data_IF_014045887229
#
_entry.id   IF_014045887229
#
_cell.length_a   1.000
_cell.length_b   1.000
_cell.length_c   1.000
_cell.angle_alpha   90.00
_cell.angle_beta   90.00
_cell.angle_gamma   90.00
#
_symmetry.space_group_name_H-M   'P 1'
#
loop_
_entity.id
_entity.type
_entity.pdbx_description
1 polymer ?
#
# COMPACT_ATOMS: atom_id res chain seq x y z
N UNK A 1 27.29 49.99 3.08
CA UNK A 1 25.78 48.81 2.21
C UNK A 1 26.70 47.84 3.08
N UNK A 2 26.23 46.99 3.67
CA UNK A 2 26.97 45.20 4.25
C UNK A 2 26.67 44.99 3.30
N UNK A 3 27.10 44.16 2.95
CA UNK A 3 26.34 42.66 1.74
C UNK A 3 25.55 41.73 2.73
N UNK A 4 24.91 41.43 1.89
CA UNK A 4 23.79 40.51 2.70
C UNK A 4 24.24 38.69 2.43
N UNK A 5 25.36 38.72 1.87
CA UNK A 5 26.01 37.63 2.03
C UNK A 5 26.63 37.25 3.97
N UNK A 6 26.99 38.51 4.15
CA UNK A 6 27.85 38.65 5.55
C UNK A 6 26.79 38.59 6.96
N UNK A 7 25.55 38.48 6.59
CA UNK A 7 24.46 38.49 7.83
C UNK A 7 23.83 37.07 7.29
N UNK A 8 23.77 36.57 6.81
CA UNK A 8 23.51 34.82 6.23
C UNK A 8 24.62 33.81 6.53
N UNK A 9 25.98 34.44 6.65
CA UNK A 9 26.89 33.58 7.06
C UNK A 9 26.36 33.49 9.12
N UNK A 10 26.69 35.10 9.50
CA UNK A 10 26.88 34.80 10.92
C UNK A 10 25.37 34.06 11.45
N UNK A 11 24.25 34.23 10.93
CA UNK A 11 22.84 33.44 11.04
C UNK A 11 23.41 31.59 11.25
N UNK A 12 24.12 31.33 10.26
CA UNK A 12 23.93 30.05 10.00
C UNK A 12 25.36 29.44 11.43
N UNK A 13 26.42 30.22 11.83
CA UNK A 13 27.10 30.22 13.02
C UNK A 13 26.62 29.98 13.95
N UNK A 14 25.61 31.07 14.29
CA UNK A 14 24.66 30.76 15.81
C UNK A 14 23.78 29.85 15.76
N UNK A 15 23.04 28.91 14.50
CA UNK A 15 22.37 28.18 14.44
C UNK A 15 23.13 26.48 14.57
N UNK A 16 24.16 26.73 14.01
CA UNK A 16 25.41 25.63 14.33
C UNK A 16 25.73 25.54 15.88
N UNK A 17 26.07 26.62 16.79
CA UNK A 17 26.52 26.55 18.48
C UNK A 17 25.19 26.17 18.97
N UNK A 18 23.96 26.50 18.66
CA UNK A 18 22.89 26.23 19.55
C UNK A 18 22.38 24.37 19.02
N UNK A 19 22.78 23.79 17.71
CA UNK A 19 22.63 22.14 17.77
C UNK A 19 23.63 21.49 19.07
N UNK A 20 25.01 22.26 18.85
CA UNK A 20 26.05 21.98 19.00
C UNK A 20 25.76 21.95 21.07
N UNK A 21 25.00 22.71 21.73
CA UNK A 21 24.42 22.29 22.73
C UNK A 21 23.75 22.24 23.32
N UNK A 22 22.66 21.58 22.32
CA UNK A 22 21.64 20.38 22.15
C UNK A 22 21.93 19.33 22.62
N UNK A 23 22.93 18.94 21.49
CA UNK A 23 23.66 17.57 21.68
C UNK A 23 24.55 17.26 23.06
N UNK A 24 25.00 17.99 23.63
CA UNK A 24 26.04 18.03 25.06
C UNK A 24 24.85 18.03 26.18
N UNK A 25 23.59 18.66 25.93
CA UNK A 25 22.64 18.30 27.43
C UNK A 25 21.91 16.66 27.20
N UNK A 26 21.80 16.29 25.85
CA UNK A 26 21.17 14.96 25.64
C UNK A 26 22.25 13.60 26.19
N UNK A 27 23.19 14.16 25.82
CA UNK A 27 24.29 13.26 26.25
C UNK A 27 24.68 13.10 28.13
N UNK A 28 23.99 13.68 28.59
CA UNK A 28 24.26 13.67 30.23
C UNK A 28 23.22 13.56 31.57
N UNK A 29 21.98 12.43 30.49
CA UNK A 29 21.07 12.05 31.40
C UNK A 29 20.92 10.02 30.82
N UNK A 30 21.74 9.90 30.51
CA UNK A 30 22.14 8.14 30.70
C UNK A 30 22.79 7.37 31.47
N UNK A 31 22.32 7.50 32.70
CA UNK A 31 23.08 7.21 33.78
C UNK A 31 22.00 6.76 34.62
N UNK A 32 21.09 6.36 35.11
CA UNK A 32 19.96 5.40 36.50
C UNK A 32 19.08 5.59 35.72
N UNK A 33 18.31 4.46 34.64
CA UNK A 33 17.34 3.62 35.25
C UNK A 33 17.70 2.55 33.98
N UNK A 34 18.45 1.26 34.38
CA UNK A 34 18.17 -0.06 34.28
C UNK A 34 16.75 -0.75 35.44
N UNK A 35 15.48 -0.54 35.02
CA UNK A 35 14.71 -2.02 35.26
C UNK A 35 13.38 -1.95 34.38
N UNK A 36 12.74 -2.74 34.38
CA UNK A 36 11.52 -3.16 33.34
C UNK A 36 11.08 -2.04 32.41
N UNK A 37 11.66 -2.33 30.96
CA UNK A 37 11.11 -2.41 30.28
C UNK A 37 10.52 -3.58 29.19
N UNK A 38 9.57 -4.29 29.74
CA UNK A 38 8.80 -5.62 29.03
C UNK A 38 7.87 -5.03 28.48
N UNK A 39 6.72 -5.15 27.75
CA UNK A 39 5.51 -4.93 26.90
C UNK A 39 4.42 -3.87 27.14
N UNK A 40 5.68 -3.06 26.15
CA UNK A 40 4.85 -1.70 25.43
C UNK A 40 4.42 -1.68 24.10
N UNK A 41 5.15 -2.89 23.07
CA UNK A 41 5.04 -3.49 21.98
C UNK A 41 4.09 -3.54 21.23
N UNK A 42 3.59 -4.20 21.71
CA UNK A 42 2.32 -5.28 21.73
C UNK A 42 1.16 -4.84 21.00
N UNK A 43 0.72 -3.35 21.38
CA UNK A 43 -0.70 -2.97 21.03
C UNK A 43 -0.45 -2.44 19.19
N UNK A 44 0.36 -1.73 18.91
CA UNK A 44 0.34 -1.63 17.26
C UNK A 44 0.39 -2.45 16.53
N UNK A 45 0.66 -3.65 16.43
CA UNK A 45 0.77 -4.81 15.35
C UNK A 45 -0.39 -5.69 15.65
N UNK A 46 -1.07 -5.66 16.21
CA UNK A 46 -2.36 -6.08 16.94
C UNK A 46 -3.59 -5.36 16.06
N UNK A 47 -3.24 -3.70 16.14
CA UNK A 47 -3.96 -2.90 15.41
C UNK A 47 -3.65 -3.08 14.26
N UNK A 48 -2.48 -3.25 13.83
CA UNK A 48 -2.25 -3.69 12.27
C UNK A 48 -3.15 -5.17 11.45
N UNK A 49 -2.73 -5.82 12.10
CA UNK A 49 -3.06 -6.85 11.92
C UNK A 49 -4.80 -7.19 11.91
N UNK A 50 -5.13 -6.12 12.89
CA UNK A 50 -7.02 -6.18 12.86
C UNK A 50 -7.31 -5.96 11.39
N UNK A 51 -6.79 -4.42 10.47
CA UNK A 51 -6.95 -3.78 9.62
C UNK A 51 -6.95 -4.31 8.66
N UNK A 52 -5.54 -5.22 8.61
CA UNK A 52 -5.13 -5.89 7.38
C UNK A 52 -5.84 -7.10 7.11
N UNK A 53 -6.56 -7.39 8.41
CA UNK A 53 -8.19 -8.60 7.88
C UNK A 53 -8.66 -8.24 7.03
N UNK A 54 -9.15 -6.63 7.65
CA UNK A 54 -10.61 -5.71 6.99
C UNK A 54 -10.10 -5.72 5.80
N UNK A 55 -9.18 -5.38 5.04
CA UNK A 55 -8.58 -4.80 3.90
C UNK A 55 -8.31 -6.45 2.56
N UNK A 56 -8.30 -7.35 3.48
CA UNK A 56 -8.32 -8.90 3.30
C UNK A 56 -9.57 -9.43 2.81
N UNK A 57 -10.65 -9.41 3.65
CA UNK A 57 -12.26 -9.37 3.32
C UNK A 57 -12.74 -8.79 2.87
N UNK A 58 -12.55 -7.25 2.02
CA UNK A 58 -12.92 -6.59 1.17
C UNK A 58 -12.42 -6.82 -0.10
N UNK A 59 -11.08 -7.16 -0.54
CA UNK A 59 -10.81 -7.57 -1.59
C UNK A 59 -11.05 -8.88 -1.61
N UNK A 60 -11.38 -10.21 -0.56
CA UNK A 60 -12.27 -11.40 -1.34
C UNK A 60 -13.73 -11.19 -1.22
N UNK A 61 -14.30 -10.17 -0.64
CA UNK A 61 -15.59 -9.77 -0.96
C UNK A 61 -15.70 -9.26 -2.52
N UNK A 62 -15.09 -8.17 -3.08
CA UNK A 62 -15.04 -7.72 -4.99
C UNK A 62 -14.41 -9.02 -5.54
N UNK A 63 -14.05 -9.46 -4.62
CA UNK A 63 -13.64 -10.98 -6.07
C UNK A 63 -14.61 -11.56 -5.99
N UNK A 64 -15.54 -12.39 -5.35
CA UNK A 64 -16.78 -12.66 -5.27
C UNK A 64 -17.63 -11.80 -6.07
N UNK A 65 -18.03 -10.24 -5.80
CA UNK A 65 -18.84 -9.69 -6.86
C UNK A 65 -18.30 -9.80 -8.34
N UNK A 66 -17.09 -9.78 -8.29
CA UNK A 66 -16.56 -9.85 -9.94
C UNK A 66 -16.95 -11.77 -10.46
N UNK A 67 -16.82 -12.40 -9.96
CA UNK A 67 -17.44 -13.31 -9.99
C UNK A 67 -18.78 -14.03 -10.29
N UNK A 68 -19.54 -13.09 -9.86
CA UNK A 68 -21.14 -13.14 -9.68
C UNK A 68 -21.72 -14.08 -8.47
N UNK A 69 -20.53 -13.69 -7.82
CA UNK A 69 -20.92 -15.40 -6.41
C UNK A 69 -21.40 -14.58 -5.40
N UNK A 70 -21.50 -13.01 -5.40
CA UNK A 70 -21.89 -12.19 -4.23
C UNK A 70 -22.57 -10.91 -4.68
N UNK A 71 -23.61 -10.27 -3.84
CA UNK A 71 -24.13 -8.53 -3.97
C UNK A 71 -23.15 -8.22 -3.65
N UNK A 72 -23.33 -7.19 -3.89
CA UNK A 72 -22.13 -5.62 -3.23
C UNK A 72 -22.82 -4.86 -2.10
N UNK A 73 -21.67 -5.19 -1.16
CA UNK A 73 -22.16 -4.74 0.34
C UNK A 73 -23.10 -5.35 0.49
N UNK A 74 -23.62 -6.62 0.34
CA UNK A 74 -24.99 -7.32 -0.03
C UNK A 74 -26.14 -6.58 0.27
N UNK A 75 -25.89 -5.42 -0.62
CA UNK A 75 -27.59 -4.85 -0.90
C UNK A 75 -27.69 -4.39 -2.17
N UNK A 76 -26.53 -5.14 -3.22
CA UNK A 76 -26.87 -4.39 -4.82
C UNK A 76 -26.10 -5.60 -5.39
N UNK A 77 -27.32 -6.06 -6.39
CA UNK A 77 -26.79 -7.39 -7.60
C UNK A 77 -26.29 -5.97 -9.10
N UNK A 78 -24.54 -6.19 -8.70
CA UNK A 78 -24.12 -5.79 -9.69
C UNK A 78 -24.52 -6.23 -11.17
N UNK A 79 -25.02 -5.48 -12.13
CA UNK A 79 -25.42 -6.53 -13.84
C UNK A 79 -24.21 -6.34 -14.09
N UNK A 80 -23.56 -7.96 -15.36
CA UNK A 80 -23.14 -7.83 -15.50
C UNK A 80 -22.01 -7.28 -16.69
N UNK A 81 -22.85 -6.44 -17.12
CA UNK A 81 -22.93 -5.11 -18.33
C UNK A 81 -22.05 -3.73 -17.71
N UNK A 82 -22.60 -3.94 -16.48
CA UNK A 82 -21.85 -2.73 -15.65
C UNK A 82 -20.80 -2.89 -15.46
N UNK A 83 -20.71 -4.09 -14.54
CA UNK A 83 -19.56 -4.74 -13.86
C UNK A 83 -18.31 -4.76 -15.07
N UNK A 84 -18.27 -5.05 -16.29
CA UNK A 84 -17.77 -5.57 -17.05
C UNK A 84 -16.88 -3.39 -17.94
N UNK A 85 -17.96 -2.92 -17.96
CA UNK A 85 -17.69 -1.57 -18.37
C UNK A 85 -17.19 -0.58 -17.71
N UNK A 86 -17.05 -0.63 -16.22
CA UNK A 86 -16.39 -0.31 -15.43
C UNK A 86 -14.74 -0.85 -14.91
N UNK A 87 -15.12 -2.67 -14.53
CA UNK A 87 -14.06 -2.99 -15.30
C UNK A 87 -12.41 -2.55 -16.27
N UNK A 88 -13.13 -2.88 -17.58
CA UNK A 88 -12.67 -1.61 -18.98
C UNK A 88 -11.88 -0.48 -19.04
N UNK A 89 -12.82 0.35 -18.07
CA UNK A 89 -12.78 1.67 -18.05
C UNK A 89 -11.68 2.06 -16.87
N UNK A 90 -11.21 1.15 -15.98
CA UNK A 90 -10.24 1.36 -15.10
C UNK A 90 -9.39 0.67 -15.51
N UNK A 91 -9.33 0.04 -16.62
CA UNK A 91 -8.14 -1.01 -17.04
C UNK A 91 -7.43 -0.25 -18.71
N UNK A 92 -8.67 0.91 -19.01
CA UNK A 92 -8.09 1.14 -20.42
C UNK A 92 -6.73 1.55 -20.23
N UNK A 93 -5.82 1.86 -19.57
CA UNK A 93 -4.51 2.21 -19.72
C UNK A 93 -3.21 1.32 -18.83
N UNK A 94 -4.27 -0.01 -19.05
CA UNK A 94 -3.12 -0.59 -18.66
C UNK A 94 -2.40 -1.39 -19.32
N UNK A 95 -1.04 -1.01 -19.18
CA UNK A 95 -0.20 -1.67 -20.53
C UNK A 95 0.85 -2.50 -20.29
N UNK A 96 1.49 -3.07 -21.15
CA UNK A 96 2.07 -4.38 -21.23
C UNK A 96 2.94 -4.56 -20.21
N UNK A 97 3.38 -3.75 -19.81
CA UNK A 97 5.01 -3.71 -18.55
C UNK A 97 4.41 -4.01 -17.85
N UNK A 98 2.55 -3.38 -17.18
CA UNK A 98 1.67 -3.38 -15.73
C UNK A 98 1.85 -4.81 -15.88
N UNK A 99 1.36 -5.82 -17.01
CA UNK A 99 0.49 -6.85 -17.18
C UNK A 99 2.12 -7.86 -16.89
N UNK A 100 3.06 -7.70 -17.50
CA UNK A 100 4.41 -8.50 -16.83
C UNK A 100 4.83 -8.18 -15.89
N UNK A 101 4.66 -6.76 -15.10
CA UNK A 101 4.36 -7.19 -13.47
C UNK A 101 4.12 -7.72 -12.76
N UNK A 102 2.69 -7.90 -13.22
CA UNK A 102 1.37 -8.66 -12.34
C UNK A 102 1.86 -10.50 -12.66
N UNK A 103 2.36 -10.52 -13.80
CA UNK A 103 2.75 -11.88 -13.84
C UNK A 103 4.17 -12.14 -13.12
N UNK A 104 5.07 -11.69 -13.09
CA UNK A 104 5.78 -11.36 -12.60
C UNK A 104 5.71 -11.45 -10.97
N UNK A 105 5.09 -10.65 -10.27
CA UNK A 105 4.50 -10.68 -9.15
C UNK A 105 3.61 -11.88 -8.67
N UNK A 106 2.55 -12.40 -9.28
CA UNK A 106 2.16 -13.41 -9.31
C UNK A 106 2.87 -14.79 -9.11
N UNK A 107 4.20 -15.14 -10.01
CA UNK A 107 4.76 -16.16 -10.17
C UNK A 107 5.63 -15.74 -8.48
N UNK A 108 6.25 -14.81 -7.95
CA UNK A 108 6.77 -14.45 -7.07
C UNK A 108 5.92 -14.86 -5.70
N UNK A 109 5.06 -15.01 -5.57
CA UNK A 109 4.09 -15.27 -4.38
C UNK A 109 4.34 -16.55 -4.11
N UNK A 110 4.27 -17.85 -5.18
CA UNK A 110 4.20 -19.10 -5.33
C UNK A 110 5.50 -19.49 -4.26
N UNK A 111 5.16 -19.50 -3.11
CA UNK A 111 6.17 -20.82 -2.49
C UNK A 111 6.88 -19.66 -1.58
N UNK A 112 6.75 -18.26 -1.51
CA UNK A 112 7.78 -17.57 -0.97
C UNK A 112 6.94 -17.84 0.71
N UNK A 113 8.70 -17.50 1.15
CA UNK A 113 9.10 -17.11 2.31
C UNK A 113 9.12 -15.49 2.89
N UNK A 114 8.27 -15.00 3.47
CA UNK A 114 8.81 -13.48 3.29
C UNK A 114 9.77 -13.37 4.44
N UNK A 115 10.73 -12.72 3.77
CA UNK A 115 12.03 -11.62 4.11
C UNK A 115 12.10 -10.64 3.78
N UNK A 116 12.79 -9.79 4.45
CA UNK A 116 13.23 -8.29 3.83
C UNK A 116 13.54 -8.03 2.54
N UNK A 117 14.19 -8.60 1.88
CA UNK A 117 14.31 -8.41 0.04
C UNK A 117 13.04 -8.79 -0.29
N UNK A 118 12.57 -9.55 -0.13
CA UNK A 118 10.94 -9.81 -0.33
C UNK A 118 9.86 -8.92 -0.10
N UNK A 119 9.95 -8.31 0.83
CA UNK A 119 9.22 -7.26 1.48
C UNK A 119 9.21 -6.02 0.43
N UNK A 120 10.54 -5.67 0.25
CA UNK A 120 10.84 -4.40 -0.40
C UNK A 120 10.21 -4.77 -1.76
N UNK A 121 10.57 -6.18 -2.64
CA UNK A 121 10.40 -6.30 -3.71
C UNK A 121 9.09 -5.96 -4.35
N UNK A 122 8.01 -6.86 -3.17
CA UNK A 122 6.98 -6.62 -3.02
C UNK A 122 5.84 -5.25 -3.14
N UNK A 123 6.78 -4.81 -2.45
CA UNK A 123 6.29 -3.10 -2.02
C UNK A 123 6.38 -2.28 -3.59
N UNK A 124 7.70 -2.45 -4.09
CA UNK A 124 8.42 -1.87 -5.56
C UNK A 124 6.91 -2.41 -6.78
N UNK A 125 7.16 -3.72 -6.79
CA UNK A 125 5.88 -4.24 -7.59
C UNK A 125 4.43 -4.06 -7.60
N UNK A 126 3.95 -3.98 -6.21
CA UNK A 126 3.34 -3.05 -5.74
C UNK A 126 2.50 -1.48 -6.34
N UNK A 127 3.69 -0.81 -5.91
CA UNK A 127 3.76 0.64 -6.13
C UNK A 127 3.64 0.66 -7.58
N UNK A 128 4.11 -0.06 -8.51
CA UNK A 128 4.13 0.12 -9.99
C UNK A 128 2.99 -0.24 -10.34
N UNK A 129 2.81 -1.32 -9.92
CA UNK A 129 0.93 -1.50 -10.52
C UNK A 129 0.32 -0.60 -10.46
N UNK A 130 0.29 0.08 -9.04
CA UNK A 130 -0.78 1.08 -8.46
C UNK A 130 -0.53 2.52 -9.30
N UNK A 131 0.38 2.84 -9.62
CA UNK A 131 1.07 4.02 -10.09
C UNK A 131 0.26 4.06 -11.63
N UNK A 132 -0.53 5.63 -10.81
CA UNK A 132 -1.28 5.69 -12.18
C UNK A 132 -0.53 7.15 -13.03
N UNK A 133 0.04 6.49 -14.14
CA UNK A 133 0.65 7.47 -15.14
C UNK A 133 -0.14 7.86 -15.76
N UNK A 134 -0.86 9.59 -15.43
CA UNK A 134 -1.44 9.81 -16.65
C UNK A 134 -1.14 9.90 -18.02
N UNK A 135 -1.40 8.82 -18.37
CA UNK A 135 -0.35 9.01 -19.76
C UNK A 135 -0.88 8.84 -20.91
N UNK A 136 -0.53 9.78 -21.95
CA UNK A 136 -1.03 9.58 -23.38
C UNK A 136 -1.12 8.50 -24.22
N UNK A 137 -1.43 7.26 -23.43
CA UNK A 137 -1.17 5.85 -23.63
C UNK A 137 -2.22 5.42 -24.57
N UNK A 138 -1.98 4.35 -25.66
CA UNK A 138 -3.14 3.99 -26.45
C UNK A 138 -4.22 2.95 -25.41
N UNK A 139 -5.63 3.02 -25.67
CA UNK A 139 -6.20 1.88 -24.78
C UNK A 139 -5.70 0.34 -25.50
N UNK A 140 -5.59 -0.50 -24.33
CA UNK A 140 -5.29 -1.61 -24.47
C UNK A 140 -6.28 -2.56 -24.58
N UNK A 141 -6.32 -3.14 -25.72
CA UNK A 141 -7.83 -4.23 -25.65
C UNK A 141 -7.41 -5.64 -24.58
N UNK A 142 -7.37 -5.13 -23.50
CA UNK A 142 -7.36 -6.39 -22.52
C UNK A 142 -8.78 -6.53 -21.82
N UNK A 143 -8.77 -7.57 -21.78
CA UNK A 143 -10.24 -7.90 -21.03
C UNK A 143 -10.22 -7.51 -19.53
N UNK A 144 -10.85 -6.27 -19.20
CA UNK A 144 -10.48 -5.62 -17.95
C UNK A 144 -11.62 -6.94 -16.64
N UNK A 145 -11.99 -7.57 -16.87
CA UNK A 145 -12.54 -8.38 -15.91
C UNK A 145 -11.95 -9.49 -15.70
N UNK A 146 -10.92 -10.28 -16.47
CA UNK A 146 -9.49 -10.68 -16.28
C UNK A 146 -8.11 -10.27 -15.70
N UNK A 147 -8.22 -9.02 -16.09
CA UNK A 147 -6.58 -8.07 -15.21
C UNK A 147 -7.81 -7.55 -13.47
N UNK A 148 -8.57 -7.26 -13.39
CA UNK A 148 -9.68 -7.37 -12.44
C UNK A 148 -9.54 -8.68 -11.30
N UNK A 149 -9.61 -9.44 -11.86
CA UNK A 149 -9.96 -10.69 -10.31
C UNK A 149 -8.34 -11.52 -10.49
N UNK A 150 -7.21 -10.67 -11.38
CA UNK A 150 -5.83 -11.54 -11.12
C UNK A 150 -6.01 -10.88 -10.72
N UNK A 151 -5.63 -9.09 -10.58
CA UNK A 151 -5.02 -8.22 -9.37
C UNK A 151 -5.70 -8.48 -8.18
N UNK A 152 -7.52 -9.06 -7.89
CA UNK A 152 -8.09 -8.53 -6.84
C UNK A 152 -7.02 -10.24 -6.15
N UNK A 153 -7.08 -11.37 -6.81
CA UNK A 153 -6.12 -12.37 -6.38
C UNK A 153 -4.81 -12.35 -5.81
N UNK A 154 -3.90 -11.74 -6.71
CA UNK A 154 -2.72 -11.31 -6.00
C UNK A 154 -2.75 -10.67 -4.72
N UNK A 155 -3.75 -9.25 -4.84
CA UNK A 155 -3.77 -8.99 -3.61
C UNK A 155 -4.16 -9.35 -2.38
N UNK A 156 -4.76 -10.41 -2.56
CA UNK A 156 -5.28 -11.41 -1.21
C UNK A 156 -4.40 -12.29 -1.06
N UNK A 157 -3.60 -12.52 -2.00
CA UNK A 157 -1.96 -13.77 -1.57
C UNK A 157 -1.08 -12.96 -0.83
N UNK A 158 -1.09 -11.61 -1.32
CA UNK A 158 -0.14 -10.17 -0.46
C UNK A 158 -0.79 -10.05 1.17
N UNK A 159 -2.16 -10.03 1.08
CA UNK A 159 -2.43 -9.48 2.58
C UNK A 159 -2.44 -10.74 3.33
N UNK A 160 -2.73 -11.66 2.20
CA UNK A 160 -2.73 -13.24 3.87
C UNK A 160 -0.86 -13.61 3.83
N UNK A 161 -0.26 -13.15 3.49
CA UNK A 161 0.62 -13.54 3.25
C UNK A 161 1.71 -12.60 4.80
N UNK A 162 1.25 -11.06 4.15
CA UNK A 162 1.37 -10.28 5.39
C UNK A 162 0.49 -10.37 6.83
N UNK A 163 -0.53 -10.95 6.90
CA UNK A 163 -1.03 -11.09 7.91
C UNK A 163 -0.50 -12.54 8.95
N UNK A 164 0.03 -13.72 8.22
CA UNK A 164 0.95 -14.79 8.33
C UNK A 164 2.34 -14.77 8.90
N UNK A 165 2.78 -13.34 8.21
CA UNK A 165 4.03 -12.80 8.94
C UNK A 165 4.53 -12.49 10.37
N UNK A 166 5.34 -12.77 10.57
CA UNK A 166 5.50 -12.33 11.86
C UNK A 166 7.15 -11.46 11.68
N UNK A 167 6.76 -9.92 11.95
CA UNK A 167 7.60 -9.22 11.80
C UNK A 167 8.77 -8.91 12.93
N UNK A 168 9.48 -9.23 12.80
CA UNK A 168 11.02 -8.94 13.61
C UNK A 168 11.22 -7.88 14.14
N UNK A 169 11.00 -6.29 13.01
CA UNK A 169 11.43 -5.40 12.86
C UNK A 169 10.58 -4.07 13.01
N UNK A 170 11.04 -3.12 13.39
CA UNK A 170 9.84 -2.14 13.03
C UNK A 170 9.66 -1.60 11.22
N UNK A 171 10.77 -2.04 10.91
CA UNK A 171 11.29 -2.02 9.09
C UNK A 171 9.78 -2.69 8.72
N UNK A 172 10.34 -4.22 9.28
CA UNK A 172 9.14 -5.12 8.47
C UNK A 172 7.52 -4.82 9.14
N UNK A 173 7.23 -3.89 9.75
CA UNK A 173 5.81 -3.57 10.25
C UNK A 173 5.39 -2.39 9.13
N UNK A 174 6.42 -1.42 9.21
CA UNK A 174 6.39 -0.37 8.23
C UNK A 174 6.13 -0.83 6.81
N UNK A 175 6.94 -1.93 6.29
CA UNK A 175 6.87 -2.23 5.12
C UNK A 175 5.42 -2.88 4.78
N UNK A 176 4.99 -3.68 5.43
CA UNK A 176 3.74 -4.39 5.41
C UNK A 176 2.79 -3.70 5.43
N UNK A 177 2.78 -2.23 6.30
CA UNK A 177 1.24 -0.96 6.60
C UNK A 177 1.34 0.06 5.42
N UNK A 178 2.99 -0.10 4.35
CA UNK A 178 2.87 0.78 3.33
C UNK A 178 1.98 -0.45 2.25
N UNK A 179 2.65 -1.65 2.29
CA UNK A 179 2.01 -2.14 0.82
C UNK A 179 0.53 -2.37 0.90
N UNK A 180 -0.05 -3.07 2.60
CA UNK A 180 -1.32 -2.63 2.84
C UNK A 180 -2.61 -1.71 2.28
N UNK A 181 -2.02 -0.33 2.76
CA UNK A 181 -2.18 1.31 2.84
C UNK A 181 -1.61 1.06 1.22
N UNK A 182 -1.13 0.97 0.45
CA UNK A 182 -1.22 1.22 -1.45
C UNK A 182 -2.18 0.63 -1.85
N UNK A 183 -2.57 -0.88 -1.30
CA UNK A 183 -3.49 -1.48 -2.01
C UNK A 183 -4.90 -1.17 -1.34
N UNK A 184 -5.04 -0.89 -0.72
CA UNK A 184 -5.98 0.35 -0.04
C UNK A 184 -6.71 1.67 -0.41
N UNK A 185 -5.29 2.43 -0.52
CA UNK A 185 -5.52 3.83 -0.76
C UNK A 185 -6.02 4.05 -2.48
N UNK A 186 -5.02 3.11 -3.32
CA UNK A 186 -4.62 3.19 -4.65
C UNK A 186 -5.74 2.42 -5.58
N UNK A 187 -5.78 1.66 -4.68
CA UNK A 187 -7.10 0.39 -5.94
C UNK A 187 -8.07 0.21 -5.03
N UNK A 188 -8.43 -0.43 -3.96
CA UNK A 188 -9.50 -0.52 -3.16
C UNK A 188 -10.58 0.56 -3.30
N UNK A 189 -10.04 1.56 -2.46
CA UNK A 189 -10.95 2.84 -2.40
C UNK A 189 -11.24 3.34 -3.73
N UNK A 190 -10.76 3.80 -4.45
CA UNK A 190 -11.20 3.74 -6.13
C UNK A 190 -11.82 3.04 -6.58
N UNK A 191 -11.57 1.65 -6.78
CA UNK A 191 -12.35 0.58 -7.44
C UNK A 191 -13.76 0.42 -6.82
N UNK A 192 -14.06 0.67 -5.58
CA UNK A 192 -15.26 0.74 -4.95
C UNK A 192 -15.93 2.25 -4.99
N UNK A 193 -15.90 2.89 -5.33
CA UNK A 193 -16.20 4.52 -5.51
C UNK A 193 -16.57 3.82 -6.70
N UNK A 194 -15.37 3.73 -8.03
CA UNK A 194 -15.74 3.56 -9.24
C UNK A 194 -17.47 2.64 -9.69
N UNK A 195 -17.26 1.70 -9.04
CA UNK A 195 -18.04 0.93 -8.70
C UNK A 195 -19.60 1.05 -8.55
N UNK A 196 -19.49 1.50 -7.34
CA UNK A 196 -20.79 2.03 -6.58
C UNK A 196 -21.32 2.99 -7.42
N UNK A 197 -20.41 3.64 -7.82
CA UNK A 197 -20.90 5.49 -9.13
C UNK A 197 -22.07 4.31 -9.90
N UNK A 198 -21.17 3.11 -10.84
CA UNK A 198 -21.60 2.84 -12.10
C UNK A 198 -22.58 1.91 -11.70
N UNK A 199 -22.82 1.38 -10.84
CA UNK A 199 -24.37 1.05 -9.93
C UNK A 199 -24.97 1.66 -9.95
N UNK A 200 -24.97 2.78 -9.40
CA UNK A 200 -26.14 3.57 -8.93
C UNK A 200 -26.51 4.60 -10.53
N UNK A 201 -25.96 4.66 -11.73
CA UNK A 201 -25.83 5.05 -12.99
C UNK A 201 -26.94 4.61 -13.94
N UNK A 202 -26.82 3.20 -13.67
CA UNK A 202 -27.46 2.03 -14.39
C UNK A 202 -28.73 1.51 -13.56
#
# INVERSE_FOLDING_TARGET
MIPLAYIASQQRNALLHVQLQQQKQQQGQESTNRHSVMDQRVPTVEIDKKYWHQQLNLLQHLLRVNNDEQWLFNSVKVRQDVLKTCNNQRWAYFGMEKFKCLFQLNQMLKGIKLDDKQLYKINEKVSFLLYEAHSQAHPYLLDGKTITTTMLSVFICICELIICFDPKTEVHVALCRCIVNGISSQFLRPYIRELWNAVRES
#
